data_IF_738709536607
#
_entry.id   IF_738709536607
#
_cell.length_a   1.000
_cell.length_b   1.000
_cell.length_c   1.000
_cell.angle_alpha   90.00
_cell.angle_beta   90.00
_cell.angle_gamma   90.00
#
_symmetry.space_group_name_H-M   'P 1'
#
loop_
_entity.id
_entity.type
_entity.pdbx_description
1 polymer ?
#
# COMPACT_ATOMS: atom_id res chain seq x y z
N UNK A 1 -25.17 18.23 -24.32
CA UNK A 1 -23.89 16.79 -23.57
C UNK A 1 -23.70 17.04 -22.51
N UNK A 2 -24.36 16.79 -22.05
CA UNK A 2 -24.13 16.60 -20.09
C UNK A 2 -23.02 15.14 -19.83
N UNK A 3 -21.97 15.28 -19.63
CA UNK A 3 -21.31 14.52 -19.16
C UNK A 3 -21.65 13.94 -17.43
N UNK A 4 -21.99 13.21 -17.33
CA UNK A 4 -22.65 13.00 -16.00
C UNK A 4 -20.99 12.48 -15.16
N UNK A 5 -20.83 12.47 -14.33
CA UNK A 5 -19.68 12.18 -13.76
C UNK A 5 -20.72 11.47 -12.32
N UNK A 6 -20.32 9.86 -12.53
CA UNK A 6 -20.62 8.94 -11.74
C UNK A 6 -19.98 8.85 -10.99
N UNK A 7 -20.27 9.81 -9.29
CA UNK A 7 -19.06 9.50 -8.60
C UNK A 7 -20.07 8.31 -7.62
N UNK A 8 -18.81 7.64 -7.62
CA UNK A 8 -19.17 6.19 -6.95
C UNK A 8 -18.85 6.22 -5.44
N UNK A 9 -19.83 6.78 -4.95
CA UNK A 9 -19.70 7.02 -2.88
C UNK A 9 -19.78 5.41 -2.83
N UNK A 10 -18.96 4.99 -2.83
CA UNK A 10 -18.50 3.53 -1.84
C UNK A 10 -19.09 3.62 -0.33
N UNK A 11 -20.35 3.38 -0.33
CA UNK A 11 -20.66 3.40 1.41
C UNK A 11 -19.97 1.97 2.30
N UNK A 12 -18.81 2.47 2.81
CA UNK A 12 -18.62 0.92 3.54
C UNK A 12 -19.06 1.44 4.92
N UNK A 13 -20.24 0.56 5.32
CA UNK A 13 -20.68 0.47 6.50
C UNK A 13 -19.85 -0.65 7.40
N UNK A 14 -18.82 -0.49 8.10
CA UNK A 14 -17.69 -1.61 8.99
C UNK A 14 -18.82 -2.14 9.85
N UNK A 15 -18.88 -3.71 9.74
CA UNK A 15 -20.23 -4.90 10.24
C UNK A 15 -19.29 -5.02 11.80
N UNK A 16 -18.21 -4.33 12.01
CA UNK A 16 -17.75 -4.56 13.39
C UNK A 16 -17.88 -3.42 13.86
N UNK A 17 -18.77 -3.96 14.85
CA UNK A 17 -18.77 -2.64 16.31
C UNK A 17 -17.46 -2.81 16.82
N UNK A 18 -16.63 -1.60 16.59
CA UNK A 18 -15.77 -1.42 17.77
C UNK A 18 -15.73 -1.33 19.15
N UNK A 19 -15.95 -2.80 19.73
CA UNK A 19 -16.31 -2.63 21.66
C UNK A 19 -14.45 -2.39 21.62
N UNK A 20 -14.11 -1.04 22.00
CA UNK A 20 -12.57 -0.78 22.60
C UNK A 20 -12.55 -1.48 24.02
N UNK A 21 -11.69 -2.49 24.24
CA UNK A 21 -11.98 -3.26 25.73
C UNK A 21 -11.30 -2.64 26.51
N UNK A 22 -11.80 -2.55 27.82
CA UNK A 22 -11.70 -2.15 29.17
C UNK A 22 -10.36 -1.76 29.62
N UNK A 23 -9.25 -2.63 28.91
CA UNK A 23 -7.74 -2.37 28.89
C UNK A 23 -6.90 -1.97 28.43
N UNK A 24 -7.26 -0.71 27.50
CA UNK A 24 -7.11 -0.62 25.98
C UNK A 24 -5.75 0.40 26.86
N UNK A 25 -4.22 0.18 26.25
CA UNK A 25 -2.96 0.81 25.73
C UNK A 25 -3.47 2.37 25.14
N UNK A 26 -3.64 3.51 26.17
CA UNK A 26 -3.74 4.77 25.43
C UNK A 26 -2.98 4.95 24.52
N UNK A 27 -3.15 5.37 22.78
CA UNK A 27 -2.68 5.89 21.47
C UNK A 27 -2.21 7.50 21.91
N UNK A 28 -1.02 7.95 22.18
CA UNK A 28 -0.42 9.05 22.45
C UNK A 28 -0.40 9.67 20.81
N UNK A 29 -0.37 11.14 21.04
CA UNK A 29 0.27 12.00 19.72
C UNK A 29 1.11 11.17 18.89
N UNK A 30 2.35 11.23 19.95
CA UNK A 30 3.55 10.83 19.35
C UNK A 30 3.25 9.25 18.37
N UNK A 31 2.75 8.36 19.34
CA UNK A 31 2.61 7.23 18.90
C UNK A 31 1.73 7.15 17.20
N UNK A 32 0.92 8.11 17.29
CA UNK A 32 0.44 8.60 15.95
C UNK A 32 1.36 8.69 14.94
N UNK A 33 2.18 9.61 15.41
CA UNK A 33 3.10 10.37 14.61
C UNK A 33 4.51 9.15 13.81
N UNK A 34 4.55 8.56 14.81
CA UNK A 34 5.75 7.18 14.41
C UNK A 34 4.77 6.54 13.38
N UNK A 35 3.91 6.03 13.91
CA UNK A 35 3.00 4.87 12.98
C UNK A 35 2.53 5.78 11.33
N UNK A 36 2.40 6.65 11.85
CA UNK A 36 1.63 6.64 10.27
C UNK A 36 3.03 7.49 9.28
N UNK A 37 4.23 7.46 10.02
CA UNK A 37 5.51 8.06 9.33
C UNK A 37 5.62 6.39 8.89
N UNK A 38 5.63 5.48 9.82
CA UNK A 38 6.15 3.96 9.37
C UNK A 38 4.60 3.66 8.09
N UNK A 39 3.81 4.00 8.20
CA UNK A 39 2.42 3.58 7.21
C UNK A 39 2.26 4.37 5.97
N UNK A 40 4.06 4.98 5.91
CA UNK A 40 4.10 5.06 4.42
C UNK A 40 4.93 3.73 3.42
N UNK A 41 5.42 3.32 4.83
CA UNK A 41 6.10 2.06 3.73
C UNK A 41 5.08 0.50 4.15
N UNK A 42 3.93 0.78 4.55
CA UNK A 42 3.45 -0.01 5.08
C UNK A 42 2.42 0.36 3.14
N UNK A 43 2.27 1.41 2.89
CA UNK A 43 1.68 1.70 1.29
C UNK A 43 2.47 1.23 0.33
N UNK A 44 4.10 1.48 0.24
CA UNK A 44 4.84 0.79 -0.42
C UNK A 44 4.98 -0.78 -0.64
N UNK A 45 4.79 -1.31 0.56
CA UNK A 45 5.03 -2.75 0.55
C UNK A 45 3.73 -3.32 -0.05
N UNK A 46 2.18 -2.74 0.53
CA UNK A 46 1.02 -3.24 -0.33
C UNK A 46 0.73 -3.15 -1.62
N UNK A 47 1.30 -1.57 -2.34
CA UNK A 47 1.31 -1.17 -3.78
C UNK A 47 2.51 -2.75 -4.11
N UNK A 48 3.41 -2.67 -3.81
CA UNK A 48 4.50 -3.40 -4.74
C UNK A 48 4.33 -4.69 -4.80
N UNK A 49 3.80 -5.20 -3.40
CA UNK A 49 3.63 -6.93 -3.53
C UNK A 49 1.89 -7.04 -4.30
N UNK A 50 1.63 -6.20 -4.35
CA UNK A 50 -0.25 -5.86 -5.26
C UNK A 50 0.30 -6.03 -6.26
N UNK A 51 0.95 -5.14 -6.89
CA UNK A 51 1.45 -5.53 -8.50
C UNK A 51 2.39 -6.33 -8.45
N UNK A 52 3.15 -7.07 -8.21
CA UNK A 52 4.00 -7.83 -8.60
C UNK A 52 3.57 -9.13 -8.87
N UNK A 53 1.88 -9.49 -7.47
CA UNK A 53 1.28 -10.49 -7.79
C UNK A 53 0.40 -10.64 -8.58
N UNK A 54 -0.79 -9.56 -8.17
CA UNK A 54 -1.88 -9.79 -8.72
C UNK A 54 -1.55 -9.10 -10.46
N UNK A 55 -0.80 -7.96 -10.15
CA UNK A 55 -0.46 -6.89 -11.55
C UNK A 55 -1.41 -5.82 -11.61
N UNK A 56 -2.50 -5.35 -9.87
CA UNK A 56 -3.19 -4.37 -9.81
C UNK A 56 -2.91 -3.72 -8.05
N UNK A 57 -2.69 -2.93 -7.51
CA UNK A 57 -2.86 -2.11 -6.25
C UNK A 57 -3.69 -2.54 -5.81
N UNK A 58 -4.35 -1.03 -4.28
CA UNK A 58 -4.99 -0.97 -3.87
C UNK A 58 -6.50 -0.66 -4.43
N UNK A 59 -6.27 0.41 -5.53
CA UNK A 59 -7.63 1.00 -6.15
C UNK A 59 -8.36 -0.12 -6.62
N UNK A 60 -8.14 -1.51 -6.63
CA UNK A 60 -8.75 -2.52 -7.29
C UNK A 60 -8.97 -3.47 -5.90
N UNK A 61 -8.47 -3.77 -5.24
CA UNK A 61 -8.48 -4.74 -4.00
C UNK A 61 -8.88 -3.82 -2.76
N UNK A 62 -8.18 -2.88 -2.35
CA UNK A 62 -9.67 -2.10 -1.32
C UNK A 62 -9.35 -0.70 -1.49
N UNK A 63 -9.95 0.11 -2.22
CA UNK A 63 -10.24 1.30 -2.67
C UNK A 63 -10.20 2.34 -1.67
N UNK A 64 -10.88 1.99 -0.51
CA UNK A 64 -11.24 2.23 0.75
C UNK A 64 -9.84 3.24 1.51
N UNK A 65 -8.75 1.90 1.52
CA UNK A 65 -7.84 2.33 2.05
C UNK A 65 -6.72 3.53 1.85
N UNK A 66 -7.14 3.82 0.61
CA UNK A 66 -6.38 4.50 -0.35
C UNK A 66 -6.37 5.90 0.21
N UNK A 67 -7.70 6.26 0.78
CA UNK A 67 -8.30 8.00 1.08
C UNK A 67 -8.15 8.64 0.16
N UNK A 68 -8.42 7.97 -1.17
CA UNK A 68 -8.36 9.35 -2.35
C UNK A 68 -6.74 9.58 -2.63
N UNK A 69 -5.47 8.82 -2.05
CA UNK A 69 -4.53 9.06 -2.59
C UNK A 69 -4.18 8.82 -4.31
N UNK A 70 -3.24 8.91 -4.94
CA UNK A 70 -2.80 9.00 -6.05
C UNK A 70 -2.63 7.38 -6.52
N UNK A 71 -2.58 6.55 -7.53
CA UNK A 71 -1.98 5.45 -8.24
C UNK A 71 -0.59 5.25 -7.78
N UNK A 72 -0.03 4.53 -7.65
CA UNK A 72 1.51 4.63 -7.77
C UNK A 72 1.77 4.81 -9.50
N UNK A 73 3.05 4.87 -9.84
CA UNK A 73 3.38 4.83 -10.76
C UNK A 73 4.11 3.39 -11.08
N UNK A 74 4.02 3.07 -12.18
CA UNK A 74 5.20 2.09 -13.04
C UNK A 74 5.05 1.05 -12.31
N UNK A 75 3.59 0.80 -11.31
CA UNK A 75 3.26 -0.77 -10.92
C UNK A 75 3.45 -1.39 -11.86
N UNK A 76 3.92 -2.66 -12.03
CA UNK A 76 3.75 -4.32 -12.69
C UNK A 76 3.64 -5.42 -12.09
N UNK A 77 3.22 -6.64 -12.82
CA UNK A 77 2.77 -7.90 -12.36
C UNK A 77 4.13 -8.43 -13.20
N UNK A 78 5.44 -9.21 -11.56
CA UNK A 78 6.16 -9.89 -11.80
C UNK A 78 5.99 -11.09 -12.61
N UNK A 79 7.10 -11.65 -13.05
CA UNK A 79 6.95 -12.96 -13.90
C UNK A 79 7.80 -14.07 -12.92
N UNK A 80 6.76 -14.47 -11.89
CA UNK A 80 7.32 -15.45 -11.00
C UNK A 80 6.58 -16.89 -10.78
N UNK A 81 7.21 -17.55 -10.16
CA UNK A 81 7.21 -18.94 -10.08
C UNK A 81 6.58 -19.18 -9.56
N UNK A 82 5.21 -20.16 -9.29
CA UNK A 82 4.07 -20.64 -8.61
C UNK A 82 4.22 -20.42 -7.05
N UNK A 83 5.55 -20.79 -6.32
CA UNK A 83 5.63 -21.43 -5.18
C UNK A 83 6.16 -19.84 -4.94
N UNK A 84 7.06 -18.46 -5.30
CA UNK A 84 7.13 -17.69 -5.31
C UNK A 84 5.71 -16.63 -5.28
N UNK A 85 5.12 -16.94 -6.37
CA UNK A 85 3.75 -16.11 -6.75
C UNK A 85 3.06 -16.27 -5.45
N UNK A 86 2.90 -17.67 -4.64
CA UNK A 86 1.90 -17.72 -3.71
C UNK A 86 2.57 -16.51 -2.52
N UNK A 87 4.10 -16.81 -2.27
CA UNK A 87 4.53 -16.38 -1.04
C UNK A 87 4.09 -14.89 -1.04
N UNK A 88 4.58 -14.12 -2.23
CA UNK A 88 3.91 -12.42 -2.64
C UNK A 88 2.90 -12.34 -2.45
N UNK A 89 1.64 -13.40 -2.76
CA UNK A 89 0.44 -12.77 -2.38
C UNK A 89 0.26 -12.89 -1.03
N UNK A 90 0.67 -13.92 -0.07
CA UNK A 90 0.39 -13.37 1.55
C UNK A 90 1.18 -12.64 1.95
N UNK A 91 1.89 -11.90 1.55
CA UNK A 91 2.83 -10.42 1.80
C UNK A 91 2.05 -9.39 1.39
N UNK A 92 0.81 -9.70 -0.01
CA UNK A 92 0.01 -8.33 0.07
C UNK A 92 -1.05 -8.50 0.92
N UNK A 93 -1.22 -9.32 0.59
CA UNK A 93 -2.46 -9.39 1.82
C UNK A 93 -1.80 -8.89 3.41
N UNK A 94 -1.05 -9.07 3.69
CA UNK A 94 -0.63 -9.06 5.41
C UNK A 94 -0.05 -7.57 5.11
N UNK A 95 0.16 -6.97 4.18
CA UNK A 95 0.28 -5.37 4.36
C UNK A 95 -0.79 -4.80 4.31
N UNK A 96 -2.41 -5.34 2.99
CA UNK A 96 -3.64 -4.95 3.13
C UNK A 96 -3.94 -4.78 4.38
N UNK A 97 -3.69 -6.07 5.55
CA UNK A 97 -4.07 -6.53 6.88
C UNK A 97 -3.35 -5.46 7.72
N UNK A 98 -2.18 -5.23 7.57
CA UNK A 98 -1.12 -4.05 8.71
C UNK A 98 -2.36 -2.46 8.35
N UNK A 99 -2.39 -2.34 7.29
CA UNK A 99 -3.11 -0.82 6.40
C UNK A 99 -4.91 -0.54 7.36
N UNK A 100 -5.27 -1.95 7.38
CA UNK A 100 -6.85 -2.46 7.50
C UNK A 100 -6.46 -1.61 9.50
N UNK A 101 -5.62 -2.46 10.04
CA UNK A 101 -5.29 -2.46 11.40
C UNK A 101 -4.97 -0.96 11.90
N UNK A 102 -4.14 -0.69 11.15
CA UNK A 102 -3.57 1.23 11.86
C UNK A 102 -4.79 1.65 11.43
N UNK A 103 -5.95 1.92 10.57
CA UNK A 103 -6.92 2.72 10.32
C UNK A 103 -8.01 2.35 11.24
N UNK A 104 -8.16 1.31 11.32
CA UNK A 104 -9.09 1.06 12.43
C UNK A 104 -8.74 1.70 13.95
N UNK A 105 -7.25 1.74 14.45
CA UNK A 105 -6.95 1.77 15.92
C UNK A 105 -7.05 3.53 16.09
N UNK A 106 -6.12 4.53 14.31
CA UNK A 106 -5.48 6.07 15.26
C UNK A 106 -5.76 6.06 13.67
N UNK A 107 -6.76 5.56 12.62
CA UNK A 107 -6.76 6.33 11.25
C UNK A 107 -5.79 6.51 10.36
N UNK A 108 -5.93 6.56 9.57
CA UNK A 108 -4.93 6.17 7.96
C UNK A 108 -4.19 7.72 7.76
N UNK A 109 -3.59 7.96 7.32
CA UNK A 109 -2.73 8.76 6.48
C UNK A 109 -3.41 7.96 4.88
N UNK A 110 -3.39 9.35 3.83
CA UNK A 110 -3.74 9.22 2.33
C UNK A 110 -2.63 8.64 1.86
N UNK A 111 -2.80 7.48 0.84
CA UNK A 111 -1.62 6.93 0.21
C UNK A 111 -0.94 8.21 -0.45
N UNK A 112 0.28 7.92 0.07
CA UNK A 112 1.40 8.73 -0.94
C UNK A 112 1.50 8.70 -2.13
N UNK A 113 2.24 9.23 -3.47
CA UNK A 113 2.43 9.12 -4.28
C UNK A 113 3.85 8.06 -4.70
N UNK A 114 3.24 6.83 -5.16
CA UNK A 114 4.60 5.97 -5.23
C UNK A 114 5.07 5.63 -6.56
N UNK A 115 6.51 5.93 -6.51
CA UNK A 115 7.30 5.86 -7.77
C UNK A 115 7.99 4.67 -8.08
N UNK A 116 7.14 3.28 -8.55
CA UNK A 116 7.65 2.25 -8.95
C UNK A 116 7.99 1.47 -9.93
N UNK A 117 8.57 1.97 -10.83
CA UNK A 117 9.19 2.02 -12.20
C UNK A 117 10.70 1.62 -11.84
N UNK A 118 11.42 0.81 -12.46
CA UNK A 118 12.74 0.15 -12.59
C UNK A 118 13.63 1.21 -13.00
N UNK A 119 13.08 2.73 -13.39
CA UNK A 119 14.34 3.71 -12.96
C UNK A 119 14.51 3.79 -11.81
N UNK A 120 13.35 4.13 -11.02
CA UNK A 120 13.36 4.88 -9.68
C UNK A 120 13.86 3.26 -8.79
N UNK A 121 13.93 2.34 -8.82
CA UNK A 121 14.84 1.25 -8.31
C UNK A 121 16.03 0.96 -8.78
N UNK A 122 16.32 1.12 -9.68
CA UNK A 122 17.55 1.50 -10.53
C UNK A 122 18.25 2.18 -9.73
N UNK A 123 18.33 3.58 -9.41
CA UNK A 123 18.77 4.76 -9.06
C UNK A 123 19.01 4.30 -7.65
N UNK A 124 17.94 3.71 -6.75
CA UNK A 124 18.16 3.57 -5.47
C UNK A 124 19.32 2.45 -4.99
N UNK A 125 19.17 1.54 -5.77
CA UNK A 125 20.65 0.53 -5.97
C UNK A 125 21.75 0.92 -6.25
N UNK A 126 21.91 1.65 -7.36
CA UNK A 126 22.79 2.67 -8.01
C UNK A 126 24.12 3.38 -6.75
N UNK A 127 22.61 4.06 -6.15
CA UNK A 127 23.07 4.94 -5.02
C UNK A 127 23.54 4.21 -3.80
N UNK A 128 23.15 2.78 -3.01
CA UNK A 128 23.58 2.14 -2.53
C UNK A 128 24.67 1.71 -2.50
N UNK A 129 24.85 0.96 -4.06
CA UNK A 129 26.15 0.32 -4.16
C UNK A 129 27.43 1.28 -4.74
N UNK A 130 27.13 2.66 -4.86
CA UNK A 130 28.02 2.97 -5.42
C UNK A 130 28.54 3.28 -6.98
N UNK A 131 28.18 3.01 -7.63
CA UNK A 131 28.57 2.14 -9.14
C UNK A 131 26.95 1.84 -9.77
N UNK A 132 26.75 2.10 -11.20
CA UNK A 132 25.99 1.97 -11.54
C UNK A 132 25.15 0.60 -12.28
N UNK A 133 24.44 -0.30 -11.95
CA UNK A 133 24.34 -1.99 -12.24
C UNK A 133 24.45 -1.85 -13.73
N UNK A 134 24.77 -3.22 -14.06
CA UNK A 134 24.99 -3.40 -16.16
C UNK A 134 24.89 -4.93 -16.02
N UNK A 135 23.62 -5.27 -16.82
CA UNK A 135 22.71 -4.69 -17.30
C UNK A 135 22.02 -3.98 -15.47
N UNK A 136 20.63 -2.77 -16.08
CA UNK A 136 19.91 -2.00 -15.64
C UNK A 136 18.87 -3.27 -15.17
N UNK A 137 18.23 -2.55 -14.27
CA UNK A 137 16.71 -3.50 -13.77
C UNK A 137 15.71 -3.45 -15.17
N UNK A 138 15.06 -3.60 -14.92
CA UNK A 138 13.94 -4.19 -16.59
C UNK A 138 12.45 -3.36 -16.47
#
# INVERSE_FOLDING_TARGET
MLFSQLLFVCHCNPTCKLGYPIDEIPVYKEDRYYVHFAQNLEFLEAEYFLWSSYGYGLDVMEPCLTKGGPPPIGGQKANLDPFTLNIIKEFANEEIGHLRAIDSIMGSITRPLLNLTSENFEKIFDEAFGYNLEPPFD
#
